data_IF_732151128587
#
_entry.id   IF_732151128587
#
_cell.length_a   1.000
_cell.length_b   1.000
_cell.length_c   1.000
_cell.angle_alpha   90.00
_cell.angle_beta   90.00
_cell.angle_gamma   90.00
#
_symmetry.space_group_name_H-M   'P 1'
#
loop_
_entity.id
_entity.type
_entity.pdbx_description
1 polymer ?
#
# COMPACT_ATOMS: atom_id res chain seq x y z
N UNK A 1 -25.62 25.87 -0.19
CA UNK A 1 -25.44 24.15 -0.21
C UNK A 1 -24.30 23.56 -0.75
N UNK A 2 -23.77 23.38 -2.25
CA UNK A 2 -22.78 22.96 -2.99
C UNK A 2 -21.00 22.45 -2.28
N UNK A 3 -20.53 24.02 -1.74
CA UNK A 3 -19.75 23.97 -1.37
C UNK A 3 -19.58 22.91 0.27
N UNK A 4 -20.84 23.11 0.63
CA UNK A 4 -20.62 21.93 2.28
C UNK A 4 -20.72 20.77 1.94
N UNK A 5 -21.32 20.25 1.15
CA UNK A 5 -21.58 18.75 0.49
C UNK A 5 -20.00 18.35 0.12
N UNK A 6 -19.28 19.90 -1.22
CA UNK A 6 -18.09 18.89 -1.65
C UNK A 6 -17.18 19.03 -0.09
N UNK A 7 -17.37 19.24 0.87
CA UNK A 7 -16.13 19.53 2.16
C UNK A 7 -16.60 18.05 2.51
N UNK A 8 -17.86 17.80 2.93
CA UNK A 8 -18.10 16.90 3.66
C UNK A 8 -17.59 15.34 2.86
N UNK A 9 -17.87 15.13 1.80
CA UNK A 9 -17.35 14.38 0.73
C UNK A 9 -15.56 14.48 0.86
N UNK A 10 -15.14 15.63 0.98
CA UNK A 10 -13.29 15.33 1.75
C UNK A 10 -13.59 14.78 2.84
N UNK A 11 -14.25 15.06 3.78
CA UNK A 11 -14.15 14.78 5.25
C UNK A 11 -14.41 13.16 5.29
N UNK A 12 -15.20 13.13 5.10
CA UNK A 12 -15.52 11.48 5.00
C UNK A 12 -14.75 10.67 4.16
N UNK A 13 -13.58 11.61 3.10
CA UNK A 13 -12.97 10.22 2.22
C UNK A 13 -11.81 10.27 3.07
N UNK A 14 -11.41 11.42 3.77
CA UNK A 14 -9.85 11.18 4.84
C UNK A 14 -10.71 10.86 6.11
N UNK A 15 -11.67 10.23 6.62
CA UNK A 15 -11.43 10.01 7.82
C UNK A 15 -11.75 8.16 7.93
N UNK A 16 -12.17 7.63 6.34
CA UNK A 16 -12.19 6.78 5.95
C UNK A 16 -10.70 6.43 5.72
N UNK A 17 -10.19 6.94 5.18
CA UNK A 17 -8.64 6.24 4.72
C UNK A 17 -7.71 6.83 6.23
N UNK A 18 -8.16 7.61 7.15
CA UNK A 18 -7.55 7.39 9.33
C UNK A 18 -7.68 6.05 8.95
N UNK A 19 -9.30 5.68 9.02
CA UNK A 19 -9.80 4.33 9.98
C UNK A 19 -9.41 3.04 9.24
N UNK A 20 -9.33 2.87 7.40
CA UNK A 20 -8.43 2.31 7.11
C UNK A 20 -6.99 1.81 7.18
N UNK A 21 -6.39 2.73 8.13
CA UNK A 21 -5.08 2.57 8.45
C UNK A 21 -4.97 1.92 10.20
N UNK A 22 -6.21 1.88 10.57
CA UNK A 22 -6.30 1.05 12.01
C UNK A 22 -6.48 1.91 13.16
N UNK A 23 -6.51 3.63 12.49
CA UNK A 23 -6.83 4.54 13.64
C UNK A 23 -8.07 5.67 13.73
N UNK A 24 -8.04 5.92 14.94
CA UNK A 24 -7.50 5.95 16.88
C UNK A 24 -7.84 4.14 16.98
N UNK A 25 -8.95 3.80 16.43
CA UNK A 25 -10.13 2.55 17.27
C UNK A 25 -9.28 1.77 17.38
N UNK A 26 -8.20 1.12 16.75
CA UNK A 26 -8.12 -0.60 17.36
C UNK A 26 -7.18 -0.09 18.49
N UNK A 27 -6.10 0.77 18.83
CA UNK A 27 -5.26 1.11 19.84
C UNK A 27 -6.54 1.73 20.97
N UNK A 28 -7.57 2.19 21.15
CA UNK A 28 -8.31 2.89 21.75
C UNK A 28 -9.14 1.66 22.48
N UNK A 29 -9.36 0.45 21.29
CA UNK A 29 -10.25 -0.51 22.09
C UNK A 29 -9.27 -1.31 22.52
N UNK A 30 -8.01 -1.66 22.13
CA UNK A 30 -7.29 -2.63 23.10
C UNK A 30 -6.87 -1.91 24.32
N UNK A 31 -7.98 -1.41 24.89
CA UNK A 31 -7.53 -0.60 25.63
C UNK A 31 -5.80 0.02 26.02
N UNK A 32 -5.29 0.16 25.04
CA UNK A 32 -3.74 0.10 24.94
C UNK A 32 -2.81 -1.58 25.30
N UNK A 33 -3.53 -2.61 25.46
CA UNK A 33 -2.88 -3.83 25.37
C UNK A 33 -1.58 -3.95 24.13
N UNK A 34 -0.45 -4.21 24.67
CA UNK A 34 0.79 -4.27 24.17
C UNK A 34 0.84 -5.90 23.62
N UNK A 35 1.90 -6.42 22.88
CA UNK A 35 2.06 -7.49 22.23
C UNK A 35 2.72 -8.50 23.65
N UNK A 36 2.23 -9.43 24.27
CA UNK A 36 2.96 -10.12 25.30
C UNK A 36 2.37 -9.83 26.57
N UNK A 37 1.63 -8.66 27.17
CA UNK A 37 0.28 -8.20 27.46
C UNK A 37 -0.57 -9.79 27.91
N UNK A 38 -1.10 -10.35 28.96
CA UNK A 38 -1.82 -11.17 29.31
C UNK A 38 -3.23 -10.79 29.41
N UNK A 39 -3.57 -10.28 28.28
CA UNK A 39 -5.25 -9.85 28.10
C UNK A 39 -6.16 -10.38 28.74
N UNK A 40 -7.14 -10.62 29.18
CA UNK A 40 -8.02 -11.15 29.72
C UNK A 40 -9.13 -11.66 29.11
N UNK A 41 -9.60 -10.37 28.42
CA UNK A 41 -10.35 -10.27 27.40
C UNK A 41 -10.40 -9.84 25.88
N UNK A 42 -10.51 -10.47 24.90
CA UNK A 42 -10.05 -10.10 23.77
C UNK A 42 -10.92 -8.55 22.81
N UNK A 43 -10.35 -7.49 22.80
CA UNK A 43 -11.05 -6.53 22.77
C UNK A 43 -12.07 -6.76 21.30
N UNK A 44 -13.37 -5.68 21.65
CA UNK A 44 -14.48 -6.65 20.44
C UNK A 44 -14.28 -5.24 19.94
N UNK A 45 -13.69 -5.92 18.44
CA UNK A 45 -13.56 -5.40 17.47
C UNK A 45 -15.42 -5.30 16.41
N UNK A 46 -16.74 -5.25 17.18
CA UNK A 46 -17.65 -4.75 16.19
C UNK A 46 -18.30 -4.05 16.21
N UNK A 47 -17.54 -2.62 16.62
CA UNK A 47 -17.93 -1.11 16.26
C UNK A 47 -16.67 -1.11 15.37
N UNK A 48 -15.48 -1.75 14.91
CA UNK A 48 -14.89 -1.87 14.12
C UNK A 48 -15.55 -2.16 12.12
N UNK A 49 -15.74 -3.20 13.15
CA UNK A 49 -16.62 -3.54 11.95
C UNK A 49 -18.05 -2.97 11.29
N UNK A 50 -18.43 -2.68 12.08
CA UNK A 50 -20.03 -1.86 11.91
C UNK A 50 -19.48 -0.25 10.98
N UNK A 51 -18.25 0.48 11.65
CA UNK A 51 -17.98 1.22 10.80
C UNK A 51 -17.24 0.83 9.37
N UNK A 52 -17.06 -0.31 9.20
CA UNK A 52 -16.90 -0.22 7.52
C UNK A 52 -17.72 -0.76 7.12
N UNK A 53 -18.61 -1.45 7.60
CA UNK A 53 -20.13 -1.73 6.80
C UNK A 53 -20.42 -0.30 6.20
N UNK A 54 -20.92 0.58 7.28
CA UNK A 54 -21.25 1.76 6.84
C UNK A 54 -20.16 2.94 5.80
N UNK A 55 -19.36 2.72 6.33
CA UNK A 55 -18.10 3.15 5.35
C UNK A 55 -19.01 2.60 3.78
N UNK A 56 -18.47 1.40 3.78
CA UNK A 56 -18.93 0.26 2.29
C UNK A 56 -20.30 0.58 1.91
N UNK A 57 -21.42 1.03 3.15
CA UNK A 57 -22.66 1.58 2.14
C UNK A 57 -22.66 3.23 1.71
N UNK A 58 -21.90 3.79 2.41
CA UNK A 58 -22.19 5.31 2.00
C UNK A 58 -21.11 5.31 0.58
N UNK A 59 -20.28 4.55 0.34
CA UNK A 59 -19.25 4.57 -0.84
C UNK A 59 -20.26 3.89 -1.71
N UNK A 60 -21.10 2.71 -1.65
CA UNK A 60 -21.49 1.87 -2.82
C UNK A 60 -22.58 3.21 -3.31
N UNK A 61 -23.44 4.28 -2.44
CA UNK A 61 -24.37 5.16 -3.01
C UNK A 61 -23.73 5.82 -3.15
N UNK A 62 -22.39 6.15 -3.13
CA UNK A 62 -21.77 7.64 -3.83
C UNK A 62 -21.15 6.74 -5.32
N UNK A 63 -20.96 5.59 -5.41
CA UNK A 63 -20.65 5.01 -6.19
C UNK A 63 -22.11 4.98 -7.48
N UNK A 64 -22.74 4.46 -7.01
CA UNK A 64 -24.09 4.10 -7.78
C UNK A 64 -24.39 5.68 -8.79
N UNK A 65 -24.27 6.88 -8.21
CA UNK A 65 -24.66 7.84 -8.16
C UNK A 65 -23.56 8.54 -9.64
N UNK A 66 -22.26 7.54 -9.57
CA UNK A 66 -21.33 7.61 -10.73
C UNK A 66 -21.18 6.17 -11.35
N UNK A 67 -22.14 5.44 -11.75
CA UNK A 67 -22.31 4.48 -12.56
C UNK A 67 -21.65 4.14 -13.54
N UNK A 68 -21.87 5.33 -14.85
CA UNK A 68 -20.96 5.57 -15.94
C UNK A 68 -19.94 5.50 -16.00
N UNK A 69 -18.90 5.78 -14.77
CA UNK A 69 -18.02 5.80 -14.88
C UNK A 69 -16.99 4.90 -14.01
N UNK A 70 -18.04 3.70 -13.41
CA UNK A 70 -17.80 2.65 -12.55
C UNK A 70 -17.28 1.98 -13.52
N UNK A 71 -18.84 1.35 -14.73
CA UNK A 71 -18.56 0.50 -15.62
C UNK A 71 -16.99 0.92 -16.21
N UNK A 72 -16.78 2.32 -16.66
CA UNK A 72 -15.87 2.20 -17.33
C UNK A 72 -14.45 2.00 -16.76
N UNK A 73 -14.82 1.90 -15.57
CA UNK A 73 -13.03 1.64 -14.80
C UNK A 73 -12.85 0.27 -14.45
N UNK A 74 -14.45 -0.82 -14.46
CA UNK A 74 -14.06 -2.05 -14.33
C UNK A 74 -13.73 -2.82 -15.65
N UNK A 75 -13.77 -1.61 -16.86
CA UNK A 75 -13.60 -2.56 -18.10
C UNK A 75 -12.14 -2.48 -18.37
N UNK A 76 -12.00 -1.45 -17.47
CA UNK A 76 -9.90 -1.22 -17.50
C UNK A 76 -8.67 -1.80 -17.31
N UNK A 77 -9.63 -2.79 -16.04
CA UNK A 77 -9.03 -3.98 -15.09
C UNK A 77 -9.83 -5.11 -14.62
N UNK A 78 -9.68 -6.18 -15.79
CA UNK A 78 -10.16 -7.23 -15.32
C UNK A 78 -9.19 -8.20 -14.25
N UNK A 79 -7.58 -8.11 -14.40
CA UNK A 79 -6.95 -8.93 -13.39
C UNK A 79 -7.77 -8.40 -11.93
N UNK A 80 -7.79 -7.61 -11.18
CA UNK A 80 -8.80 -6.89 -10.03
C UNK A 80 -9.59 -7.87 -9.56
N UNK A 81 -10.68 -7.76 -10.49
CA UNK A 81 -11.91 -8.39 -10.49
C UNK A 81 -11.60 -10.22 -10.89
N UNK A 82 -10.84 -10.78 -11.54
CA UNK A 82 -10.66 -11.96 -11.31
C UNK A 82 -9.86 -12.04 -10.07
N UNK A 83 -9.09 -11.48 -9.89
CA UNK A 83 -8.34 -11.82 -8.34
C UNK A 83 -9.23 -12.00 -7.10
N UNK A 84 -10.37 -11.13 -7.53
CA UNK A 84 -11.32 -10.86 -6.54
C UNK A 84 -12.51 -12.36 -6.96
N UNK A 85 -12.93 -12.83 -7.71
CA UNK A 85 -13.74 -14.00 -8.41
C UNK A 85 -12.62 -15.00 -7.79
N UNK A 86 -11.36 -15.47 -7.86
CA UNK A 86 -10.48 -16.26 -7.81
C UNK A 86 -10.73 -16.59 -5.77
N UNK A 87 -10.82 -15.14 -5.33
CA UNK A 87 -11.21 -14.87 -3.76
C UNK A 87 -12.40 -15.55 -3.13
N UNK A 88 -13.22 -15.41 -4.41
CA UNK A 88 -15.01 -15.73 -4.10
C UNK A 88 -14.92 -17.46 -4.03
N UNK A 89 -14.27 -17.53 -5.54
CA UNK A 89 -14.97 -19.02 -5.61
C UNK A 89 -13.52 -19.85 -4.32
N UNK A 90 -13.00 -19.52 -3.81
CA UNK A 90 -12.05 -19.85 -2.81
C UNK A 90 -13.07 -20.60 -1.78
N UNK A 91 -13.85 -20.06 -1.55
CA UNK A 91 -15.07 -20.89 -0.81
C UNK A 91 -15.00 -22.35 -0.59
N UNK A 92 -15.07 -22.28 -2.08
CA UNK A 92 -15.82 -23.83 -2.48
C UNK A 92 -14.11 -25.10 -1.71
N UNK A 93 -13.37 -24.51 -2.43
CA UNK A 93 -11.70 -25.31 -1.52
C UNK A 93 -11.12 -24.82 -0.55
N UNK A 94 -11.63 -23.89 0.45
CA UNK A 94 -10.51 -23.36 1.56
C UNK A 94 -10.90 -24.26 3.25
N UNK A 95 -9.83 -24.28 3.16
CA UNK A 95 -10.08 -25.51 4.58
C UNK A 95 -11.02 -25.25 5.99
N UNK A 96 -11.33 -23.78 5.69
CA UNK A 96 -11.85 -22.72 6.91
C UNK A 96 -13.60 -22.10 5.82
N UNK A 97 -13.87 -22.71 4.87
CA UNK A 97 -15.36 -22.12 4.23
C UNK A 97 -15.85 -20.88 4.98
N UNK A 98 -16.59 -20.94 6.38
CA UNK A 98 -16.71 -19.50 6.68
C UNK A 98 -16.06 -18.40 7.00
N UNK A 99 -14.68 -18.81 7.53
CA UNK A 99 -13.51 -17.72 7.43
C UNK A 99 -13.75 -16.97 6.47
N UNK A 100 -13.33 -17.64 4.83
CA UNK A 100 -12.98 -17.54 3.92
C UNK A 100 -14.32 -16.52 3.18
N UNK A 101 -15.10 -16.99 3.69
CA UNK A 101 -17.07 -16.33 2.96
C UNK A 101 -16.69 -14.95 3.81
N UNK A 102 -16.61 -15.04 5.43
CA UNK A 102 -16.60 -13.67 5.75
C UNK A 102 -15.93 -12.07 5.22
N UNK A 103 -14.21 -13.35 4.81
CA UNK A 103 -13.05 -12.23 4.88
C UNK A 103 -12.93 -11.69 3.05
N UNK A 104 -13.80 -12.49 2.17
CA UNK A 104 -14.46 -12.01 0.69
C UNK A 104 -15.59 -11.11 1.02
N UNK A 105 -16.53 -11.05 1.66
CA UNK A 105 -17.32 -9.84 1.42
C UNK A 105 -16.37 -8.74 2.20
N UNK A 106 -15.64 -8.78 3.11
CA UNK A 106 -14.73 -7.39 3.87
C UNK A 106 -14.28 -7.37 2.32
N UNK A 107 -13.49 -8.25 1.76
CA UNK A 107 -12.65 -7.78 0.66
C UNK A 107 -13.24 -6.99 -1.08
N UNK A 108 -14.11 -7.86 -0.80
CA UNK A 108 -15.66 -6.89 -2.01
C UNK A 108 -15.91 -5.74 -1.32
N UNK A 109 -16.40 -5.43 0.04
CA UNK A 109 -16.59 -4.06 0.67
C UNK A 109 -15.22 -2.98 -0.09
N UNK A 110 -14.03 -3.92 0.53
CA UNK A 110 -12.73 -3.05 0.58
C UNK A 110 -12.91 -2.19 -0.89
N UNK A 111 -12.93 -3.24 -1.89
CA UNK A 111 -12.72 -2.75 -3.29
C UNK A 111 -13.38 -1.56 -3.79
N UNK A 112 -14.80 -1.56 -3.02
CA UNK A 112 -15.48 -0.05 -3.39
C UNK A 112 -14.66 1.03 -3.09
N UNK A 113 -14.00 1.22 -2.26
CA UNK A 113 -13.34 2.62 -2.02
C UNK A 113 -12.40 3.10 -2.68
N UNK A 114 -10.81 2.23 -2.98
CA UNK A 114 -10.77 2.77 -4.13
C UNK A 114 -11.22 2.78 -5.38
N UNK A 115 -11.73 1.92 -5.79
CA UNK A 115 -12.97 2.31 -7.19
C UNK A 115 -13.28 3.54 -6.89
N UNK A 116 -13.94 3.87 -6.07
CA UNK A 116 -14.45 5.28 -5.57
C UNK A 116 -13.60 7.03 -5.77
N UNK A 117 -12.56 6.55 -5.27
CA UNK A 117 -11.48 7.28 -4.91
C UNK A 117 -10.75 7.31 -6.50
N UNK A 118 -10.66 6.31 -7.24
CA UNK A 118 -10.55 6.76 -8.74
C UNK A 118 -11.15 7.13 -9.55
N UNK A 119 -12.51 7.24 -9.19
CA UNK A 119 -13.78 7.26 -10.22
C UNK A 119 -14.25 9.05 -9.89
N UNK A 120 -13.80 9.59 -8.42
CA UNK A 120 -13.57 10.62 -7.95
C UNK A 120 -12.83 11.65 -7.71
N UNK A 121 -11.49 11.21 -7.58
CA UNK A 121 -10.28 12.49 -7.34
C UNK A 121 -9.58 11.92 -8.34
N UNK A 122 -8.24 12.90 -8.61
CA UNK A 122 -7.22 13.27 -9.18
C UNK A 122 -5.95 12.38 -8.47
N UNK A 123 -4.87 12.06 -9.26
CA UNK A 123 -3.97 11.62 -8.48
C UNK A 123 -3.23 12.65 -7.30
N UNK A 124 -3.71 14.27 -8.30
CA UNK A 124 -3.12 15.17 -7.57
C UNK A 124 -4.22 15.12 -5.95
N UNK A 125 -5.46 15.29 -6.43
CA UNK A 125 -6.11 15.44 -5.00
C UNK A 125 -6.10 13.95 -4.15
N UNK A 126 -5.54 13.24 -4.57
CA UNK A 126 -5.42 12.42 -3.83
C UNK A 126 -4.57 12.03 -3.18
N UNK A 127 -3.30 12.62 -3.44
CA UNK A 127 -2.20 12.98 -2.62
C UNK A 127 -2.38 14.22 -1.32
N UNK A 128 -3.34 15.35 -1.94
CA UNK A 128 -3.59 15.74 -1.22
C UNK A 128 -4.35 15.48 -0.02
N UNK A 129 -5.35 14.76 -0.34
CA UNK A 129 -6.54 14.05 0.87
C UNK A 129 -5.21 13.16 1.42
N UNK A 130 -4.24 12.55 1.30
CA UNK A 130 -3.66 11.05 1.63
C UNK A 130 -2.44 12.37 3.18
N UNK A 131 -2.61 13.54 2.47
CA UNK A 131 -1.30 14.99 3.44
C UNK A 131 -1.97 14.88 4.66
N UNK A 132 -3.52 15.46 4.14
CA UNK A 132 -4.84 15.57 5.48
C UNK A 132 -4.66 14.70 6.13
N UNK A 133 -4.93 13.59 5.62
CA UNK A 133 -4.84 11.87 6.66
C UNK A 133 -3.59 11.74 7.08
N UNK A 134 -2.39 11.88 6.66
CA UNK A 134 -1.16 11.76 7.32
C UNK A 134 -0.93 12.94 8.17
N UNK A 135 -1.24 13.82 8.01
CA UNK A 135 -1.09 15.37 8.88
C UNK A 135 -2.17 15.29 10.23
N UNK A 136 -3.37 14.68 10.75
CA UNK A 136 -4.13 14.18 11.49
C UNK A 136 -3.46 12.44 11.88
N UNK A 137 -3.09 12.21 11.39
CA UNK A 137 -2.61 11.22 11.85
C UNK A 137 -0.59 10.92 12.65
N UNK A 138 0.01 12.08 12.09
CA UNK A 138 1.37 12.81 12.88
C UNK A 138 0.94 13.35 13.90
N UNK A 139 -0.17 14.25 14.11
CA UNK A 139 -0.47 15.22 15.25
C UNK A 139 -1.32 14.20 16.20
N UNK A 140 -2.15 13.19 15.93
CA UNK A 140 -2.53 11.84 16.17
C UNK A 140 -1.72 11.26 17.56
N UNK A 141 -0.48 11.32 16.64
CA UNK A 141 0.51 9.91 17.15
C UNK A 141 1.39 10.49 18.35
N UNK A 142 1.69 12.12 18.10
CA UNK A 142 2.38 12.56 19.21
C UNK A 142 1.42 13.41 20.22
N UNK A 143 0.28 13.47 20.20
CA UNK A 143 -1.11 13.87 21.29
C UNK A 143 -0.85 12.29 22.30
N UNK A 144 -1.18 10.90 21.53
CA UNK A 144 -1.14 10.09 21.99
C UNK A 144 -0.01 9.60 22.74
N UNK A 145 0.96 10.11 22.26
CA UNK A 145 2.55 9.33 22.59
C UNK A 145 3.23 10.40 23.89
N UNK A 146 2.62 11.85 23.86
CA UNK A 146 2.85 12.79 25.10
C UNK A 146 1.94 12.56 25.86
N UNK A 147 0.34 12.67 25.70
CA UNK A 147 -0.50 12.86 26.47
C UNK A 147 -1.12 11.84 26.84
N UNK A 148 -1.27 10.69 25.96
CA UNK A 148 -1.93 9.50 26.72
C UNK A 148 -1.12 8.50 26.41
N UNK A 149 0.23 8.56 27.59
CA UNK A 149 1.04 7.42 27.41
C UNK A 149 0.75 5.92 27.16
N UNK A 150 -0.07 5.48 27.61
CA UNK A 150 -0.55 3.92 27.43
C UNK A 150 -1.12 3.15 26.47
N UNK A 151 -1.54 4.32 25.70
CA UNK A 151 -1.91 4.33 24.48
C UNK A 151 -0.76 4.46 23.34
N UNK A 152 -0.22 5.63 23.94
CA UNK A 152 0.60 6.09 22.92
C UNK A 152 2.20 5.32 22.40
N UNK A 153 2.48 4.71 23.65
CA UNK A 153 3.61 3.78 23.65
C UNK A 153 3.61 2.21 24.02
N UNK A 154 4.55 1.68 23.45
CA UNK A 154 4.38 0.27 24.16
C UNK A 154 4.95 -0.54 25.25
N UNK A 155 4.52 -0.84 26.02
CA UNK A 155 4.77 -1.95 27.19
C UNK A 155 5.88 -3.36 26.84
N UNK A 156 5.27 -4.31 27.67
CA UNK A 156 6.38 -5.70 27.24
C UNK A 156 7.29 -5.46 26.81
N UNK A 157 7.33 -6.85 25.91
CA UNK A 157 8.38 -6.77 24.54
C UNK A 157 9.32 -5.85 24.06
N UNK A 158 7.90 -4.54 23.76
CA UNK A 158 8.82 -3.38 22.98
C UNK A 158 8.58 -2.01 23.82
N UNK A 159 9.00 -2.07 25.47
CA UNK A 159 8.70 -1.52 26.23
C UNK A 159 9.51 0.30 25.99
N UNK A 160 9.03 1.63 25.76
CA UNK A 160 9.31 2.40 25.58
C UNK A 160 9.41 2.93 23.67
N UNK A 161 8.99 1.79 23.35
CA UNK A 161 8.74 2.27 21.70
C UNK A 161 7.62 3.07 21.47
N UNK A 162 7.52 4.03 20.40
CA UNK A 162 6.36 4.74 20.25
C UNK A 162 5.27 3.90 18.91
N UNK A 163 4.11 3.63 19.31
CA UNK A 163 2.85 3.45 18.47
C UNK A 163 1.80 4.59 17.93
N UNK A 164 1.99 5.79 19.05
CA UNK A 164 0.88 7.01 18.37
C UNK A 164 -0.37 6.49 18.39
N UNK A 165 -0.89 6.53 17.41
CA UNK A 165 -2.80 6.03 17.67
C UNK A 165 -2.78 4.63 16.52
N UNK A 166 -1.70 4.06 16.24
CA UNK A 166 -1.69 2.69 15.85
C UNK A 166 -1.49 1.79 17.18
N UNK A 167 -2.34 0.59 17.07
CA UNK A 167 -1.92 -0.70 18.12
C UNK A 167 -0.88 -0.95 18.23
N UNK A 168 0.48 -1.10 17.16
CA UNK A 168 2.13 -1.47 17.10
C UNK A 168 2.84 -0.47 16.64
N UNK A 169 3.78 -0.58 17.20
CA UNK A 169 5.10 0.28 16.79
C UNK A 169 5.52 0.37 15.15
N UNK A 170 5.53 -0.80 14.69
CA UNK A 170 5.56 -1.45 13.29
C UNK A 170 4.16 -0.95 12.49
N UNK A 171 3.61 -1.08 12.59
CA UNK A 171 1.79 -0.46 12.08
C UNK A 171 2.51 1.37 11.87
N UNK A 172 2.73 1.92 12.95
CA UNK A 172 3.17 3.42 13.13
C UNK A 172 4.14 3.92 11.83
N UNK A 173 5.26 3.17 12.14
CA UNK A 173 6.56 3.15 11.53
C UNK A 173 6.21 2.91 9.48
N UNK A 174 5.46 1.45 9.42
CA UNK A 174 4.64 1.38 8.42
C UNK A 174 3.95 2.88 7.43
N UNK A 175 2.79 3.17 8.29
CA UNK A 175 2.23 4.05 7.93
C UNK A 175 3.12 5.87 7.76
N UNK A 176 4.01 5.80 8.58
CA UNK A 176 4.57 7.33 8.30
C UNK A 176 5.68 7.11 7.34
N UNK A 177 6.48 6.28 6.49
CA UNK A 177 7.08 5.83 5.78
C UNK A 177 5.97 6.14 4.05
N UNK A 178 5.41 6.16 3.88
CA UNK A 178 4.82 6.42 2.46
C UNK A 178 4.24 8.31 3.13
N UNK A 179 3.86 8.93 4.37
CA UNK A 179 3.40 10.46 4.77
C UNK A 179 4.67 10.67 4.49
N UNK A 180 5.81 10.49 4.86
CA UNK A 180 7.40 11.25 4.63
C UNK A 180 7.55 11.31 2.87
N UNK A 181 6.99 10.53 1.98
CA UNK A 181 7.26 10.66 0.41
C UNK A 181 5.92 11.70 0.18
N UNK A 182 4.35 11.46 0.86
CA UNK A 182 3.55 12.47 0.42
C UNK A 182 4.12 13.65 0.68
N UNK A 183 4.76 14.06 1.87
CA UNK A 183 4.89 15.44 2.34
C UNK A 183 6.43 15.88 1.51
N UNK A 184 7.22 15.01 1.54
CA UNK A 184 8.69 15.35 0.44
C UNK A 184 8.18 15.88 -1.47
N UNK A 185 7.36 14.93 -1.51
CA UNK A 185 6.88 14.99 -3.17
C UNK A 185 5.69 16.75 -2.88
N UNK A 186 5.20 16.80 -1.79
CA UNK A 186 4.75 18.65 -1.97
C UNK A 186 5.21 19.66 -1.49
N UNK A 187 6.41 19.30 -0.43
CA UNK A 187 6.84 20.21 -0.39
C UNK A 187 8.35 20.50 -0.98
N UNK A 188 8.52 19.57 -2.10
CA UNK A 188 9.38 20.51 -3.94
C UNK A 188 8.34 21.37 -4.29
N UNK A 189 7.26 21.29 -4.48
CA UNK A 189 6.34 21.59 -5.19
C UNK A 189 6.26 23.73 -4.92
N UNK A 190 6.16 23.94 -6.04
CA UNK A 190 5.83 25.79 -6.39
C UNK A 190 5.28 26.55 -4.66
N UNK A 191 4.73 25.97 -3.72
CA UNK A 191 3.55 26.75 -2.72
C UNK A 191 4.11 27.58 -1.64
N UNK A 192 3.21 27.95 -1.78
CA UNK A 192 3.26 29.40 0.02
C UNK A 192 3.25 29.20 0.66
N UNK A 193 3.18 27.92 0.96
CA UNK A 193 2.93 27.13 2.36
C UNK A 193 4.03 26.05 2.88
N UNK A 194 5.10 26.08 1.60
CA UNK A 194 6.05 24.71 1.95
C UNK A 194 6.43 24.11 3.03
N UNK A 195 6.81 25.41 4.27
CA UNK A 195 7.36 24.88 5.53
C UNK A 195 6.19 23.92 6.25
N UNK A 196 4.77 24.05 5.80
CA UNK A 196 4.33 22.84 6.43
C UNK A 196 4.80 21.62 6.07
N UNK A 197 4.92 21.32 4.93
CA UNK A 197 5.02 20.11 3.81
C UNK A 197 6.46 19.24 4.90
N UNK A 198 7.28 20.65 4.84
CA UNK A 198 8.50 20.21 5.48
C UNK A 198 8.34 19.87 6.93
N UNK A 199 7.78 20.63 7.52
CA UNK A 199 7.25 20.11 9.18
C UNK A 199 6.73 18.23 8.90
N UNK A 200 5.64 18.37 8.25
CA UNK A 200 5.35 17.20 8.10
C UNK A 200 6.38 15.82 7.50
N UNK A 201 7.25 15.86 6.55
CA UNK A 201 8.27 15.00 6.67
C UNK A 201 9.14 15.24 7.66
N UNK A 202 9.63 16.16 8.55
CA UNK A 202 10.50 15.96 9.56
C UNK A 202 9.50 15.04 10.82
N UNK A 203 8.43 15.74 10.91
CA UNK A 203 7.24 14.82 11.78
C UNK A 203 7.69 13.74 11.84
N UNK A 204 7.43 12.92 10.00
CA UNK A 204 7.18 11.35 9.43
C UNK A 204 8.30 10.56 10.18
N UNK A 205 9.61 11.52 9.67
CA UNK A 205 10.74 10.89 9.70
C UNK A 205 11.38 10.97 11.34
N UNK A 206 10.79 11.72 12.38
CA UNK A 206 11.08 11.39 13.74
C UNK A 206 10.07 10.56 14.49
N UNK A 207 9.17 10.04 13.85
CA UNK A 207 8.02 9.18 14.68
C UNK A 207 8.72 7.80 13.79
N UNK A 208 9.16 8.06 12.81
CA UNK A 208 9.52 6.29 12.32
C UNK A 208 11.15 6.28 13.26
N UNK A 209 11.72 7.07 13.53
CA UNK A 209 12.94 6.78 14.70
C UNK A 209 12.20 6.56 16.16
N UNK A 210 11.57 7.21 16.83
CA UNK A 210 11.26 7.01 17.45
C UNK A 210 9.62 5.39 17.75
N UNK A 211 9.68 4.79 16.83
CA UNK A 211 8.98 3.83 16.81
C UNK A 211 10.24 2.65 16.68
N UNK A 212 11.57 2.85 16.73
CA UNK A 212 12.35 1.75 16.66
C UNK A 212 12.46 0.91 15.30
N UNK A 213 11.38 1.46 14.72
CA UNK A 213 11.35 0.22 13.39
C UNK A 213 12.09 0.62 12.05
N UNK A 214 13.23 -0.37 12.26
CA UNK A 214 14.58 -0.44 11.27
C UNK A 214 13.87 -0.18 9.52
N UNK A 215 12.46 -1.12 9.08
CA UNK A 215 12.44 -1.64 7.80
C UNK A 215 11.80 -0.53 7.12
N UNK A 216 10.93 0.46 8.05
CA UNK A 216 10.33 1.90 7.28
C UNK A 216 11.40 2.64 7.17
N UNK A 217 12.37 2.72 7.71
CA UNK A 217 13.82 3.77 7.50
C UNK A 217 14.08 3.35 6.55
N UNK A 218 14.59 2.28 6.30
CA UNK A 218 15.15 1.59 5.45
C UNK A 218 14.40 2.50 4.04
N UNK A 219 13.06 2.10 4.18
CA UNK A 219 12.03 2.11 3.20
C UNK A 219 11.97 3.32 2.59
N UNK A 220 12.26 4.19 3.11
CA UNK A 220 11.95 5.89 3.40
C UNK A 220 13.23 6.10 2.50
N UNK A 221 14.84 5.92 2.82
CA UNK A 221 16.17 6.20 2.25
C UNK A 221 16.21 5.34 1.01
N UNK A 222 15.48 4.02 0.75
CA UNK A 222 15.71 3.93 -0.51
C UNK A 222 14.71 4.46 -1.78
N UNK A 223 13.33 5.06 -1.26
CA UNK A 223 12.73 5.76 -1.75
C UNK A 223 12.58 7.14 -1.95
N UNK A 224 13.99 7.37 -1.06
CA UNK A 224 14.63 9.07 -1.61
C UNK A 224 15.47 9.06 -2.69
N UNK A 225 15.83 7.68 -2.86
CA UNK A 225 17.13 7.53 -3.48
C UNK A 225 16.34 7.40 -4.99
N UNK A 226 15.14 6.45 -5.21
CA UNK A 226 14.17 6.33 -6.30
C UNK A 226 14.16 7.94 -6.93
N UNK A 227 13.68 9.17 -5.92
CA UNK A 227 13.68 10.44 -6.62
C UNK A 227 14.21 10.38 -7.79
N UNK A 228 15.67 10.34 -7.89
CA UNK A 228 16.99 10.58 -8.80
C UNK A 228 16.81 9.54 -9.83
N UNK A 229 16.01 8.21 -9.76
CA UNK A 229 15.89 7.22 -10.56
C UNK A 229 14.33 7.76 -11.93
N UNK A 230 13.81 8.51 -11.07
CA UNK A 230 12.53 8.95 -11.53
C UNK A 230 12.82 10.21 -12.51
N UNK A 231 13.63 11.17 -11.91
CA UNK A 231 14.22 12.25 -12.64
C UNK A 231 14.99 11.70 -13.62
N UNK A 232 16.20 10.86 -13.86
CA UNK A 232 16.48 10.67 -14.87
C UNK A 232 15.45 9.70 -15.70
N UNK A 233 14.12 9.08 -15.79
CA UNK A 233 13.56 8.95 -16.47
C UNK A 233 12.87 9.67 -17.50
N UNK A 234 12.80 11.33 -16.87
CA UNK A 234 12.66 12.45 -17.62
C UNK A 234 13.75 12.55 -18.47
N UNK A 235 14.97 12.35 -18.71
CA UNK A 235 15.90 12.90 -19.62
C UNK A 235 15.31 12.38 -21.25
N UNK A 236 15.92 13.05 -21.95
CA UNK A 236 16.20 12.54 -23.44
C UNK A 236 16.56 11.04 -23.49
N UNK A 237 16.17 10.02 -24.32
CA UNK A 237 16.78 9.11 -24.37
C UNK A 237 18.15 8.82 -24.26
N UNK A 238 19.16 9.38 -25.38
CA UNK A 238 20.59 9.26 -25.77
C UNK A 238 21.44 9.34 -24.15
N UNK A 239 21.07 9.92 -23.15
CA UNK A 239 21.21 10.34 -21.76
C UNK A 239 20.70 9.37 -20.78
N UNK A 240 19.37 8.75 -20.74
CA UNK A 240 18.65 8.31 -19.80
C UNK A 240 18.77 6.58 -20.38
N UNK A 241 19.12 5.92 -21.22
CA UNK A 241 19.27 4.85 -21.48
C UNK A 241 20.70 4.52 -20.74
N UNK A 242 21.80 5.50 -20.99
CA UNK A 242 23.15 5.20 -20.54
C UNK A 242 23.02 5.51 -19.17
N UNK A 243 22.52 6.05 -18.78
CA UNK A 243 22.44 6.48 -17.10
C UNK A 243 21.98 5.32 -16.61
N UNK A 244 20.84 4.61 -16.80
CA UNK A 244 20.08 3.63 -16.31
C UNK A 244 21.11 2.52 -16.67
N UNK A 245 21.69 2.33 -17.34
CA UNK A 245 22.47 1.26 -17.76
C UNK A 245 23.78 1.18 -16.81
N UNK A 246 24.29 2.11 -16.27
CA UNK A 246 25.59 2.56 -15.93
C UNK A 246 24.83 2.38 -14.54
N UNK A 247 23.90 2.45 -13.54
CA UNK A 247 23.59 2.43 -12.47
C UNK A 247 22.82 1.15 -12.20
N UNK A 248 22.34 0.48 -13.22
CA UNK A 248 22.46 -1.21 -13.05
C UNK A 248 23.10 -2.10 -12.92
N UNK A 249 24.27 -1.39 -13.75
CA UNK A 249 25.53 -2.11 -13.66
C UNK A 249 26.34 -1.87 -12.19
N UNK A 250 26.38 -0.77 -11.78
CA UNK A 250 26.79 -0.51 -10.50
C UNK A 250 26.15 -1.10 -9.56
N UNK A 251 24.88 -1.20 -9.55
CA UNK A 251 23.88 -1.91 -8.52
C UNK A 251 23.87 -3.36 -8.47
N UNK A 252 24.44 -3.90 -9.50
CA UNK A 252 24.63 -5.34 -9.81
C UNK A 252 25.96 -5.58 -9.18
N UNK A 253 26.93 -4.68 -9.63
CA UNK A 253 28.89 -5.14 -9.03
C UNK A 253 28.27 -5.05 -7.95
N UNK A 254 27.78 -4.04 -6.97
CA UNK A 254 27.74 -3.23 -5.48
C UNK A 254 27.03 -5.02 -4.86
N UNK A 255 25.77 -5.52 -5.59
CA UNK A 255 25.15 -6.56 -4.89
C UNK A 255 25.96 -7.55 -5.06
N UNK A 256 26.62 -7.72 -6.02
CA UNK A 256 27.61 -9.26 -6.28
C UNK A 256 29.03 -9.31 -5.07
N UNK A 257 29.54 -7.91 -4.90
CA UNK A 257 30.37 -7.73 -3.37
C UNK A 257 29.90 -7.66 -2.42
N UNK A 258 28.44 -7.47 -2.16
CA UNK A 258 27.54 -7.69 -0.81
C UNK A 258 27.81 -9.16 -0.69
N UNK A 259 27.34 -9.81 -1.36
CA UNK A 259 26.51 -11.57 -1.36
C UNK A 259 27.80 -11.83 -1.12
N UNK A 260 29.01 -11.32 -2.09
CA UNK A 260 30.13 -12.71 -1.94
C UNK A 260 30.84 -12.68 0.00
N UNK A 261 30.26 -11.47 0.36
CA UNK A 261 31.44 -11.06 1.62
C UNK A 261 30.55 -10.31 2.69
N UNK A 262 29.19 -11.59 2.69
CA UNK A 262 28.28 -11.20 3.49
C UNK A 262 28.56 -11.41 4.08
N UNK A 263 29.01 -12.70 5.04
CA UNK A 263 29.21 -13.30 6.46
C UNK A 263 30.08 -12.12 7.11
N UNK A 264 31.50 -11.80 6.22
CA UNK A 264 32.51 -10.45 6.70
C UNK A 264 31.71 -9.04 6.77
N UNK A 265 30.83 -9.20 6.18
CA UNK A 265 30.03 -8.03 5.92
C UNK A 265 29.18 -7.69 7.65
N UNK A 266 28.72 -9.13 8.15
CA UNK A 266 27.92 -9.27 9.00
C UNK A 266 28.69 -9.77 10.31
N UNK A 267 29.60 -10.21 10.22
CA UNK A 267 30.70 -9.83 11.12
C UNK A 267 31.32 -8.67 11.93
N UNK A 268 31.36 -8.10 10.48
CA UNK A 268 31.71 -6.98 11.09
C UNK A 268 31.19 -5.68 11.85
N UNK A 269 29.88 -5.87 11.19
CA UNK A 269 29.12 -5.32 11.72
C UNK A 269 28.15 -5.86 13.19
N UNK A 270 28.68 -6.95 13.83
CA UNK A 270 27.77 -7.53 14.95
C UNK A 270 26.39 -7.82 14.51
N UNK A 271 26.19 -8.22 13.69
CA UNK A 271 24.84 -8.84 13.08
C UNK A 271 25.21 -10.03 12.34
N UNK A 272 24.09 -11.17 12.82
CA UNK A 272 23.24 -11.90 12.31
C UNK A 272 22.93 -11.95 10.71
N UNK A 273 23.30 -12.17 9.99
CA UNK A 273 22.52 -13.03 8.49
C UNK A 273 21.35 -13.11 8.29
N UNK A 274 20.40 -13.65 9.38
CA UNK A 274 18.81 -14.09 9.40
C UNK A 274 18.28 -12.87 9.64
N UNK A 275 17.80 -12.41 8.76
CA UNK A 275 16.60 -11.65 9.06
C UNK A 275 15.40 -11.26 9.90
N UNK A 276 16.03 -11.31 11.34
CA UNK A 276 15.40 -11.72 12.66
C UNK A 276 14.67 -13.15 12.49
N UNK A 277 15.75 -14.31 12.10
CA UNK A 277 15.28 -15.75 12.19
C UNK A 277 14.30 -16.05 10.63
N UNK A 278 14.01 -14.93 10.00
CA UNK A 278 12.49 -15.00 8.50
C UNK A 278 13.54 -16.33 8.01
N UNK A 279 14.76 -16.08 7.48
CA UNK A 279 15.67 -17.03 6.68
C UNK A 279 14.99 -18.65 6.79
N UNK A 280 15.23 -19.17 7.92
CA UNK A 280 14.72 -20.47 8.66
C UNK A 280 13.13 -20.16 8.45
N UNK A 281 12.45 -19.72 8.19
CA UNK A 281 11.07 -19.58 8.89
C UNK A 281 10.59 -19.91 7.17
N UNK A 282 11.22 -18.85 6.44
CA UNK A 282 10.19 -19.46 4.64
C UNK A 282 10.28 -20.49 3.88
N UNK A 283 11.41 -21.07 4.56
CA UNK A 283 11.64 -23.14 3.82
C UNK A 283 10.25 -23.37 4.20
N UNK A 284 9.52 -23.42 5.42
CA UNK A 284 8.15 -24.09 6.00
C UNK A 284 7.38 -23.60 5.28
N UNK A 285 7.21 -22.18 5.30
CA UNK A 285 5.78 -21.82 4.59
C UNK A 285 6.17 -22.32 2.53
N UNK A 286 7.58 -22.65 2.12
CA UNK A 286 7.64 -22.96 0.59
C UNK A 286 7.21 -24.39 1.02
N UNK A 287 7.15 -25.09 1.87
CA UNK A 287 7.12 -26.21 1.44
C UNK A 287 5.36 -26.59 1.71
N UNK A 288 4.60 -25.69 2.38
CA UNK A 288 3.41 -25.44 2.81
C UNK A 288 2.46 -25.05 1.11
N UNK A 289 3.35 -23.93 0.51
CA UNK A 289 3.20 -23.43 -0.69
C UNK A 289 2.50 -24.96 -1.89
N UNK A 290 4.00 -25.99 -1.51
CA UNK A 290 4.05 -26.75 -2.73
C UNK A 290 3.13 -27.86 -2.45
N UNK A 291 2.37 -27.82 -1.02
CA UNK A 291 1.47 -28.62 -0.66
C UNK A 291 0.18 -28.50 -1.94
N UNK A 292 0.00 -26.83 -2.12
CA UNK A 292 -1.01 -26.40 -2.48
C UNK A 292 -0.74 -25.66 -3.40
N UNK A 293 -0.09 -25.35 -4.54
CA UNK A 293 0.87 -24.48 -5.37
C UNK A 293 -0.22 -23.98 -6.27
N UNK A 294 -1.25 -24.35 -6.48
CA UNK A 294 -2.44 -23.72 -7.79
C UNK A 294 -2.87 -22.98 -7.09
N UNK A 295 -4.06 -22.90 -5.81
CA UNK A 295 -5.25 -22.45 -5.70
C UNK A 295 -5.07 -22.26 -4.26
N UNK A 296 -3.77 -22.95 -3.11
CA UNK A 296 -3.58 -22.55 -1.77
C UNK A 296 -4.96 -22.97 -0.89
N UNK A 297 -4.66 -22.70 0.33
CA UNK A 297 -5.86 -23.18 1.51
C UNK A 297 -7.26 -22.38 1.61
N UNK A 298 -7.33 -21.41 0.62
CA UNK A 298 -8.68 -20.43 0.48
C UNK A 298 -8.47 -19.03 1.09
N UNK A 299 -8.85 -18.05 0.82
CA UNK A 299 -8.44 -16.59 1.04
C UNK A 299 -8.50 -16.53 3.08
N UNK A 300 -7.81 -16.09 2.94
CA UNK A 300 -7.63 -15.70 4.90
C UNK A 300 -7.81 -17.04 5.51
N UNK A 301 -7.92 -18.68 4.92
CA UNK A 301 -8.13 -19.65 5.92
C UNK A 301 -7.10 -19.99 6.51
N UNK A 302 -5.49 -19.74 5.77
CA UNK A 302 -4.23 -20.05 6.46
C UNK A 302 -3.80 -20.43 7.79
N UNK A 303 -3.84 -18.55 8.15
CA UNK A 303 -3.06 -18.19 9.87
C UNK A 303 -4.72 -18.35 10.68
N UNK A 304 -4.50 -19.20 11.41
CA UNK A 304 -5.58 -19.39 11.89
C UNK A 304 -5.43 -19.90 13.81
N UNK A 305 -3.53 -20.34 13.44
CA UNK A 305 -3.11 -20.76 14.56
C UNK A 305 -3.05 -22.33 14.66
N UNK A 306 -3.31 -22.87 16.05
CA UNK A 306 -3.14 -24.35 16.01
C UNK A 306 -4.84 -25.01 15.51
N UNK A 307 -5.75 -24.34 15.07
CA UNK A 307 -6.72 -24.69 14.72
C UNK A 307 -6.79 -24.35 12.99
N UNK A 308 -6.08 -24.31 12.58
CA UNK A 308 -5.80 -24.22 10.89
C UNK A 308 -4.48 -24.63 10.41
N UNK A 309 -3.93 -24.11 9.20
CA UNK A 309 -2.85 -24.64 8.15
C UNK A 309 -1.38 -24.06 8.64
N UNK A 310 -1.58 -23.11 9.46
CA UNK A 310 -0.86 -22.41 9.90
C UNK A 310 0.01 -23.71 11.29
N UNK A 311 -0.77 -24.47 12.49
CA UNK A 311 -0.64 -25.49 13.20
C UNK A 311 1.20 -25.90 12.76
N UNK A 312 1.05 -26.18 11.95
CA UNK A 312 2.23 -27.24 12.15
C UNK A 312 3.82 -26.20 11.77
N UNK A 313 3.56 -25.16 11.10
CA UNK A 313 4.91 -23.89 11.26
C UNK A 313 4.89 -23.78 12.25
N UNK A 314 3.72 -23.23 13.22
CA UNK A 314 3.93 -23.01 14.82
C UNK A 314 4.47 -23.90 15.28
N UNK A 315 4.15 -25.33 15.03
CA UNK A 315 4.76 -26.06 15.84
C UNK A 315 6.24 -26.99 15.96
N UNK A 316 6.74 -26.86 14.14
CA UNK A 316 8.50 -26.72 13.75
C UNK A 316 8.98 -25.17 14.10
N UNK A 317 8.92 -24.28 14.06
CA UNK A 317 9.11 -22.72 14.27
C UNK A 317 9.43 -22.68 15.54
N UNK A 318 8.65 -22.70 16.69
CA UNK A 318 8.48 -22.58 18.01
C UNK A 318 7.86 -21.26 17.93
N UNK A 319 7.48 -20.18 17.09
CA UNK A 319 7.51 -19.27 17.18
C UNK A 319 5.98 -19.02 16.35
N UNK A 320 4.87 -18.20 16.56
CA UNK A 320 3.59 -18.11 16.26
C UNK A 320 3.10 -16.60 15.75
N UNK A 321 4.19 -16.33 14.63
CA UNK A 321 3.42 -15.07 14.00
C UNK A 321 2.16 -15.00 13.23
N UNK A 322 1.54 -14.19 13.12
CA UNK A 322 0.04 -13.65 12.61
C UNK A 322 0.48 -13.73 10.91
N UNK A 323 1.38 -14.21 10.78
CA UNK A 323 1.52 -13.72 8.54
C UNK A 323 3.22 -14.67 8.56
N UNK A 324 3.59 -14.67 7.08
CA UNK A 324 5.02 -15.09 6.85
C UNK A 324 6.19 -13.68 7.04
N UNK A 325 4.75 -12.99 7.56
CA UNK A 325 6.06 -11.15 7.04
C UNK A 325 6.45 -10.82 5.91
N UNK A 326 5.39 -11.46 4.66
CA UNK A 326 6.18 -11.21 3.16
C UNK A 326 4.74 -11.42 2.65
N UNK A 327 4.10 -10.50 2.19
CA UNK A 327 3.27 -10.37 1.47
C UNK A 327 2.53 -11.30 0.25
N UNK A 328 3.45 -11.22 -0.52
CA UNK A 328 4.10 -12.15 -1.64
C UNK A 328 3.47 -13.80 -1.45
N UNK A 329 4.52 -14.44 0.11
CA UNK A 329 4.17 -15.76 0.30
C UNK A 329 3.12 -16.19 0.82
N UNK A 330 1.85 -14.83 1.55
CA UNK A 330 0.87 -15.13 1.86
C UNK A 330 -0.38 -14.84 0.99
N UNK A 331 -0.02 -14.30 -0.08
CA UNK A 331 -0.75 -14.37 -1.04
C UNK A 331 -1.05 -15.88 -1.96
N UNK A 332 0.32 -16.31 -2.03
CA UNK A 332 0.49 -17.71 -2.78
C UNK A 332 -0.06 -19.07 -1.94
N UNK A 333 -0.23 -18.87 -0.42
CA UNK A 333 -0.69 -19.45 0.81
C UNK A 333 -2.22 -19.46 0.70
N UNK A 334 -2.54 -18.13 0.65
CA UNK A 334 -3.93 -17.92 0.36
C UNK A 334 -4.82 -18.19 -0.94
N UNK A 335 -4.08 -17.94 -1.93
CA UNK A 335 -4.82 -18.05 -3.77
C UNK A 335 -4.16 -19.15 -4.41
N UNK A 336 -2.78 -19.40 -4.08
CA UNK A 336 -1.86 -19.88 -5.40
C UNK A 336 -1.38 -19.62 -5.79
N UNK A 337 -0.02 -19.83 -7.25
CA UNK A 337 0.57 -19.36 -7.93
C UNK A 337 -0.43 -18.72 -9.18
N UNK A 338 -1.94 -19.10 -8.58
CA UNK A 338 -2.99 -18.15 -10.05
C UNK A 338 -3.31 -16.70 -9.26
N UNK A 339 -3.49 -16.98 -7.75
CA UNK A 339 -3.92 -15.30 -7.74
C UNK A 339 -2.97 -14.87 -7.30
N UNK A 340 -1.23 -15.31 -7.14
CA UNK A 340 -0.58 -14.49 -7.29
C UNK A 340 0.25 -14.10 -8.83
N UNK A 341 -0.19 -14.95 -9.34
CA UNK A 341 0.58 -14.31 -11.37
C UNK A 341 -0.82 -13.26 -11.23
N UNK A 342 -2.01 -13.37 -11.11
CA UNK A 342 -3.03 -12.36 -11.42
C UNK A 342 -2.58 -11.01 -11.02
N UNK A 343 -2.16 -10.79 -9.43
CA UNK A 343 -1.54 -9.80 -8.66
C UNK A 343 -0.37 -9.05 -9.18
N UNK A 344 0.53 -10.26 -9.89
CA UNK A 344 1.48 -9.89 -10.42
C UNK A 344 1.41 -9.12 -11.93
N UNK A 345 0.70 -9.72 -12.84
CA UNK A 345 0.21 -9.04 -13.80
C UNK A 345 -0.40 -7.66 -13.86
N UNK A 346 -1.15 -7.58 -12.89
CA UNK A 346 -2.15 -6.37 -12.71
C UNK A 346 -0.57 -5.36 -11.82
N UNK A 347 -0.01 -5.44 -11.13
CA UNK A 347 1.06 -4.57 -10.38
C UNK A 347 2.12 -4.35 -11.72
N UNK A 348 2.36 -5.45 -12.68
CA UNK A 348 3.25 -4.84 -13.55
C UNK A 348 3.03 -3.60 -14.68
N UNK A 349 1.30 -4.11 -15.00
CA UNK A 349 0.75 -3.17 -16.11
C UNK A 349 0.80 -1.71 -15.11
N UNK A 350 0.36 -2.29 -13.95
CA UNK A 350 0.32 -0.43 -13.05
C UNK A 350 1.35 0.06 -13.63
N UNK A 351 2.68 -0.59 -13.08
CA UNK A 351 3.70 0.19 -12.54
C UNK A 351 4.86 0.73 -14.14
N UNK A 352 4.72 -0.40 -15.00
CA UNK A 352 4.79 0.13 -16.32
C UNK A 352 3.95 1.69 -16.86
N UNK A 353 2.98 1.53 -16.43
CA UNK A 353 1.57 2.53 -16.40
C UNK A 353 2.22 4.18 -15.80
N UNK A 354 2.73 4.13 -14.41
CA UNK A 354 3.31 5.15 -13.55
C UNK A 354 4.61 5.30 -14.14
N UNK A 355 5.32 4.29 -14.60
CA UNK A 355 6.47 5.31 -14.93
C UNK A 355 6.49 5.92 -16.62
N UNK A 356 5.28 5.65 -17.13
CA UNK A 356 4.83 6.45 -18.65
C UNK A 356 4.20 7.52 -17.93
N UNK A 357 3.73 7.43 -16.77
CA UNK A 357 3.33 8.94 -15.84
C UNK A 357 4.52 9.92 -15.38
N UNK A 358 5.26 9.31 -14.82
CA UNK A 358 6.61 9.62 -14.18
C UNK A 358 7.16 10.75 -15.49
N UNK A 359 7.38 9.59 -16.25
CA UNK A 359 7.76 10.87 -18.21
C UNK A 359 6.68 11.31 -18.32
N UNK A 360 5.44 11.73 -18.31
CA UNK A 360 4.71 12.38 -19.08
C UNK A 360 4.27 14.09 -17.99
N UNK A 361 4.31 13.76 -16.87
CA UNK A 361 3.80 14.68 -16.03
C UNK A 361 5.31 14.83 -14.96
N UNK A 362 5.47 16.71 -15.14
CA UNK A 362 6.42 16.98 -14.64
C UNK A 362 6.70 18.00 -13.93
N UNK A 363 5.45 17.96 -13.02
CA UNK A 363 5.38 18.00 -11.85
C UNK A 363 6.04 17.15 -10.71
N UNK A 364 6.19 17.43 -9.22
CA UNK A 364 6.53 16.43 -8.32
C UNK A 364 5.65 15.41 -7.84
N UNK A 365 4.83 16.09 -7.79
CA UNK A 365 3.17 14.93 -7.85
C UNK A 365 3.33 13.48 -8.81
N UNK A 366 4.09 13.91 -9.95
CA UNK A 366 3.87 12.82 -10.84
C UNK A 366 4.53 11.87 -10.54
N UNK A 367 5.95 11.76 -9.44
CA UNK A 367 6.02 10.75 -9.18
C UNK A 367 5.44 9.88 -7.96
N UNK A 368 4.02 10.44 -7.85
CA UNK A 368 3.53 9.62 -6.70
C UNK A 368 3.15 8.37 -6.69
N UNK A 369 2.51 7.93 -8.13
CA UNK A 369 2.18 6.47 -8.12
C UNK A 369 3.60 5.63 -8.41
N UNK A 370 4.61 6.03 -8.77
CA UNK A 370 5.96 5.33 -8.95
C UNK A 370 6.22 4.95 -7.52
N UNK A 371 6.44 6.31 -7.05
CA UNK A 371 7.18 6.04 -4.95
C UNK A 371 6.02 4.74 -4.28
N UNK A 372 4.89 4.95 -4.57
CA UNK A 372 3.97 4.40 -4.04
C UNK A 372 4.09 3.02 -4.43
N UNK A 373 3.82 2.43 -5.38
CA UNK A 373 4.16 1.51 -5.99
C UNK A 373 5.36 0.27 -5.48
N UNK A 374 6.48 1.07 -5.59
CA UNK A 374 7.62 0.79 -5.55
C UNK A 374 7.34 0.75 -3.45
N UNK A 375 6.96 1.61 -2.65
CA UNK A 375 6.56 1.41 -1.70
C UNK A 375 5.63 0.08 -1.30
N UNK A 376 4.89 -0.18 -1.91
CA UNK A 376 4.52 -1.92 -1.94
C UNK A 376 5.15 -3.07 -1.75
N UNK A 377 6.44 -3.20 -2.93
CA UNK A 377 7.18 -3.94 -3.12
C UNK A 377 7.79 -4.38 -1.68
N UNK A 378 8.53 -2.95 -1.26
CA UNK A 378 9.96 -2.44 -0.44
C UNK A 378 9.29 -3.24 1.10
N UNK A 379 7.93 -2.67 1.45
CA UNK A 379 6.87 -3.01 2.69
C UNK A 379 6.60 -4.65 2.55
N UNK A 380 5.76 -5.29 1.62
CA UNK A 380 5.54 -6.55 1.63
C UNK A 380 6.64 -7.35 1.25
N UNK A 381 8.37 -7.18 1.00
CA UNK A 381 9.00 -7.85 1.38
C UNK A 381 9.25 -8.40 2.75
N UNK A 382 9.06 -7.93 3.79
CA UNK A 382 9.35 -7.41 5.57
C UNK A 382 7.86 -7.43 6.41
N UNK A 383 6.72 -7.19 5.23
CA UNK A 383 5.58 -7.21 6.24
C UNK A 383 4.51 -7.77 5.27
N UNK A 384 3.20 -7.98 5.85
CA UNK A 384 2.01 -8.42 4.78
C UNK A 384 0.76 -7.48 4.96
N UNK A 385 0.69 -6.80 3.68
CA UNK A 385 -0.50 -6.19 3.37
C UNK A 385 -1.17 -6.03 1.59
N UNK A 386 -0.41 -7.16 1.36
CA UNK A 386 -1.24 -7.21 -0.09
C UNK A 386 -2.48 -8.60 -0.06
N UNK A 387 -3.80 -7.92 -0.76
CA UNK A 387 -5.05 -8.42 -0.79
C UNK A 387 -5.65 -8.36 0.67
N UNK A 388 -5.06 -7.65 1.90
CA UNK A 388 -6.04 -7.70 2.72
C UNK A 388 -7.12 -7.26 2.98
N UNK A 389 -8.40 -7.51 3.54
CA UNK A 389 -9.20 -6.74 3.43
C UNK A 389 -9.17 -5.74 4.82
N UNK A 390 -9.86 -4.56 4.38
CA UNK A 390 -9.73 -3.27 5.54
C UNK A 390 -8.38 -2.83 5.31
N UNK A 391 -7.21 -2.81 4.52
CA UNK A 391 -6.04 -2.24 4.56
C UNK A 391 -6.09 -0.95 3.69
N UNK A 392 -5.47 -0.07 4.70
CA UNK A 392 -4.84 1.40 3.78
C UNK A 392 -3.93 0.98 2.52
N UNK A 393 -2.91 0.38 2.55
CA UNK A 393 -1.99 0.36 1.78
C UNK A 393 -2.40 -0.49 0.38
N UNK A 394 -3.38 -1.65 0.85
CA UNK A 394 -4.28 -2.22 -0.22
C UNK A 394 -5.08 -0.75 -0.92
N UNK A 395 -5.76 -0.57 -0.76
CA UNK A 395 -6.77 0.85 -0.97
C UNK A 395 -6.00 1.49 -1.61
N UNK A 396 -5.02 1.94 -0.87
CA UNK A 396 -4.13 3.23 -1.90
C UNK A 396 -3.79 2.76 -3.02
N UNK A 397 -3.01 1.50 -3.23
CA UNK A 397 -2.83 0.51 -4.70
C UNK A 397 -3.72 1.03 -5.46
N UNK A 398 -4.73 -0.11 -5.07
CA UNK A 398 -5.80 -0.11 -6.02
C UNK A 398 -6.53 1.23 -6.71
N UNK A 399 -6.63 2.19 -5.84
CA UNK A 399 -6.97 3.67 -6.05
C UNK A 399 -5.88 4.06 -7.34
N UNK A 400 -4.58 3.94 -7.23
CA UNK A 400 -3.23 4.41 -7.78
C UNK A 400 -3.51 3.59 -9.21
N UNK A 401 -3.71 2.23 -9.32
CA UNK A 401 -3.43 1.32 -10.44
C UNK A 401 -4.98 1.80 -11.35
N UNK A 402 -6.18 1.62 -10.57
CA UNK A 402 -7.09 2.23 -11.47
C UNK A 402 -7.30 3.62 -11.99
N UNK A 403 -6.53 4.98 -10.98
CA UNK A 403 -6.63 6.25 -11.77
C UNK A 403 -5.28 6.40 -12.81
N UNK A 404 -4.45 5.38 -12.81
CA UNK A 404 -3.33 5.07 -13.83
C UNK A 404 -3.92 5.16 -15.31
N UNK A 405 -4.82 4.01 -15.15
CA UNK A 405 -5.72 3.39 -16.41
C UNK A 405 -6.93 4.60 -16.85
N UNK A 406 -7.20 5.39 -16.23
CA UNK A 406 -8.13 6.76 -16.60
C UNK A 406 -7.34 7.52 -17.15
N UNK A 407 -6.26 7.83 -16.97
CA UNK A 407 -5.37 9.28 -17.32
C UNK A 407 -5.35 8.76 -18.33
N UNK A 408 -4.63 7.37 -19.11
CA UNK A 408 -3.89 7.38 -20.16
C UNK A 408 -4.91 7.47 -21.72
N UNK A 409 -6.42 7.54 -21.25
CA UNK A 409 -7.65 7.35 -22.21
C UNK A 409 -7.68 8.97 -22.47
N UNK A 410 -7.72 9.71 -21.30
CA UNK A 410 -7.92 11.42 -21.78
C UNK A 410 -6.70 11.68 -22.54
N UNK A 411 -5.36 11.45 -22.78
CA UNK A 411 -4.45 11.69 -23.47
C UNK A 411 -4.23 11.09 -25.02
N UNK A 412 -5.11 9.91 -24.78
CA UNK A 412 -5.37 8.94 -26.21
C UNK A 412 -6.53 9.90 -26.93
N UNK A 413 -7.59 10.32 -26.11
CA UNK A 413 -8.89 10.82 -26.94
C UNK A 413 -8.33 12.36 -26.92
N UNK A 414 -7.60 13.41 -26.59
CA UNK A 414 -7.58 14.54 -27.22
C UNK A 414 -6.49 14.72 -28.07
N UNK A 415 -5.33 13.95 -28.06
CA UNK A 415 -4.45 13.22 -29.37
C UNK A 415 -5.39 13.27 -30.60
N UNK A 416 -6.25 12.47 -30.39
CA UNK A 416 -7.37 11.75 -31.64
C UNK A 416 -7.93 12.82 -32.22
N UNK A 417 -8.76 13.92 -30.84
CA UNK A 417 -9.40 15.20 -31.04
C UNK A 417 -8.71 15.98 -32.06
N UNK A 418 -7.34 16.37 -31.58
CA UNK A 418 -5.74 16.86 -32.31
C UNK A 418 -5.82 16.62 -33.50
N UNK A 419 -5.66 15.54 -33.74
CA UNK A 419 -5.60 15.20 -35.00
C UNK A 419 -6.28 15.22 -36.20
N UNK A 420 -7.98 14.53 -35.77
CA UNK A 420 -9.03 14.99 -36.99
C UNK A 420 -8.92 16.30 -36.95
N UNK A 421 -8.44 17.87 -35.77
CA UNK A 421 -8.82 19.13 -36.05
C UNK A 421 -8.02 19.77 -37.19
N UNK A 422 -6.68 19.13 -37.04
CA UNK A 422 -5.24 18.90 -38.27
C UNK A 422 -5.72 18.31 -39.12
N UNK A 423 -6.47 17.39 -39.55
CA UNK A 423 -6.69 16.95 -41.21
C UNK A 423 -7.99 17.92 -41.45
N UNK A 424 -8.51 18.43 -40.97
CA UNK A 424 -9.70 19.06 -41.21
C UNK A 424 -9.31 20.27 -42.01
N UNK A 425 -8.68 21.18 -40.78
CA UNK A 425 -7.87 21.95 -41.04
C UNK A 425 -7.15 22.18 -42.38
N UNK A 426 -5.77 21.08 -43.02
CA UNK A 426 -5.47 20.62 -44.29
C UNK A 426 -6.73 20.37 -45.47
N UNK A 427 -7.62 20.07 -45.14
CA UNK A 427 -8.64 19.70 -46.03
C UNK A 427 -9.74 20.82 -46.57
N UNK A 428 -9.24 22.30 -45.46
CA UNK A 428 -9.91 23.58 -45.77
C UNK A 428 -9.00 24.40 -46.48
N UNK A 429 -7.90 24.09 -46.08
CA UNK A 429 -6.52 24.89 -46.83
C UNK A 429 -6.67 24.21 -48.23
N UNK A 430 -7.02 23.17 -48.89
CA UNK A 430 -6.85 22.88 -50.23
C UNK A 430 -8.65 22.85 -51.03
N UNK A 431 -9.20 24.03 -50.75
CA UNK A 431 -10.61 24.25 -50.81
C UNK A 431 -10.77 26.11 -51.15
N UNK A 432 -9.81 26.98 -51.71
CA UNK A 432 -9.62 27.77 -52.32
C UNK A 432 -9.37 28.08 -53.76
N UNK A 433 -10.05 28.39 -54.54
CA UNK A 433 -11.05 27.84 -55.75
C UNK A 433 -10.09 26.88 -56.99
#
# INVERSE_FOLDING_TARGET
MKKYLLLAEKAFTVLSLLHYSGAPLVVILSGGASEGDDSIAAPDFALIQFIFLIIYFITFALLVLRWKKVIQLINKDWYIWLLLLVAIFSIFWSDVPAMTQSRVIALSGTLLFPLYLASRYTLKEQLHLLAWTFGIAIVGSFLFAFGLRNYGRMAGVHFGTWRGIYNHKNVLGKVMAPSAMVFLLLALQPEKKRWLFWGGFIASIWLIIASKASSPLINVITLSLSLFLFRILRWRYNFMIPALVGITTLSTIAYILMTTNAEAIAALLGKDLTLTGRTNFWPLIIDKIAERPWFGYGYGAFWLGWTGPSADIWYSSGWKPPNSHNGYLDLCLELGLVGLSLYVIDYLQGLLKALAYVRSVKTSDGFWPGVFLMYVVLSNLTESTLLIQNNFFFVIQISILLSLRICEEQKTTHSMIKHKKKINYSQKTYKIP
#
